data_IF_988750243552
#
_entry.id   IF_988750243552
#
_cell.length_a   1.000
_cell.length_b   1.000
_cell.length_c   1.000
_cell.angle_alpha   90.00
_cell.angle_beta   90.00
_cell.angle_gamma   90.00
#
_symmetry.space_group_name_H-M   'P 1'
#
loop_
_entity.id
_entity.type
_entity.pdbx_description
1 polymer ?
#
# COMPACT_ATOMS: atom_id res chain seq x y z
N UNK A 1 13.17 10.70 -1.90
CA UNK A 1 12.26 11.62 -1.71
C UNK A 1 10.97 11.23 -0.81
N UNK A 2 9.83 10.03 -1.07
CA UNK A 2 9.39 9.44 -0.03
C UNK A 2 9.60 9.70 1.18
N UNK A 3 10.98 9.28 1.73
CA UNK A 3 11.45 9.73 3.27
C UNK A 3 11.38 10.42 3.92
N UNK A 4 11.47 11.97 3.20
CA UNK A 4 11.70 13.00 3.48
C UNK A 4 10.15 13.64 3.74
N UNK A 5 8.95 13.28 3.03
CA UNK A 5 7.54 13.06 3.37
C UNK A 5 7.03 12.47 4.62
N UNK A 6 7.29 11.47 4.59
CA UNK A 6 6.92 10.64 5.54
C UNK A 6 7.33 10.88 7.38
N UNK A 7 8.97 11.57 6.99
CA UNK A 7 9.36 11.94 8.25
C UNK A 7 8.70 13.82 8.60
N UNK A 8 8.62 14.37 7.91
CA UNK A 8 7.65 15.58 7.56
C UNK A 8 6.42 15.33 8.09
N UNK A 9 5.55 14.73 7.83
CA UNK A 9 4.31 14.42 8.12
C UNK A 9 3.98 13.32 9.51
N UNK A 10 4.61 11.99 9.91
CA UNK A 10 4.65 11.62 10.94
C UNK A 10 5.96 12.26 12.46
N UNK A 11 6.75 13.12 11.92
CA UNK A 11 7.60 13.69 12.63
C UNK A 11 8.59 12.78 13.43
N UNK A 12 9.11 11.38 12.51
CA UNK A 12 9.70 10.12 12.90
C UNK A 12 10.96 10.68 12.74
N UNK A 13 12.16 10.40 13.03
CA UNK A 13 13.33 10.82 12.17
C UNK A 13 13.21 10.15 10.86
N UNK A 14 14.37 11.34 10.07
CA UNK A 14 14.58 10.50 8.68
C UNK A 14 15.49 9.47 8.62
N UNK A 15 16.31 8.83 9.14
CA UNK A 15 17.00 7.89 9.59
C UNK A 15 15.63 6.75 9.58
N UNK A 16 14.60 6.50 10.69
CA UNK A 16 14.02 5.57 10.57
C UNK A 16 12.55 5.45 9.29
N UNK A 17 12.50 6.80 9.00
CA UNK A 17 11.28 7.19 7.47
C UNK A 17 12.27 6.02 6.54
N UNK A 18 13.43 6.56 6.07
CA UNK A 18 14.53 6.18 5.12
C UNK A 18 14.74 4.51 4.80
N UNK A 19 15.30 4.25 6.07
CA UNK A 19 16.01 2.48 6.68
C UNK A 19 15.41 1.53 6.74
N UNK A 20 13.85 1.79 7.45
CA UNK A 20 13.14 1.12 7.67
C UNK A 20 11.23 1.18 7.28
N UNK A 21 10.77 2.54 7.09
CA UNK A 21 9.46 2.21 6.13
C UNK A 21 9.67 2.13 4.80
N UNK A 22 10.30 3.16 4.22
CA UNK A 22 10.68 2.75 2.66
C UNK A 22 10.94 1.03 2.15
N UNK A 23 12.30 0.75 2.94
CA UNK A 23 12.42 -0.43 2.68
C UNK A 23 11.71 -1.50 3.20
N UNK A 24 10.76 -1.73 4.25
CA UNK A 24 9.86 -1.92 4.18
C UNK A 24 8.35 -2.50 3.70
N UNK A 25 8.34 -1.23 3.25
CA UNK A 25 6.91 -1.10 2.09
C UNK A 25 7.30 -1.78 0.45
N UNK A 26 8.37 -1.70 0.63
CA UNK A 26 8.96 -2.21 -0.66
C UNK A 26 8.90 -3.32 -0.95
N UNK A 27 9.67 -4.40 0.39
CA UNK A 27 9.94 -6.01 0.47
C UNK A 27 7.88 -5.98 0.72
N UNK A 28 7.42 -5.45 1.32
CA UNK A 28 5.84 -5.84 1.22
C UNK A 28 5.07 -5.99 -0.30
N UNK A 29 5.55 -5.39 -1.38
CA UNK A 29 5.38 -4.66 -2.81
C UNK A 29 5.89 -6.20 -2.94
N UNK A 30 7.38 -6.51 -3.35
CA UNK A 30 7.80 -7.78 -3.16
C UNK A 30 7.25 -9.37 -2.86
N UNK A 31 7.26 -8.92 -1.92
CA UNK A 31 6.60 -10.67 -1.38
C UNK A 31 5.39 -11.01 -2.09
N UNK A 32 4.62 -9.74 -1.85
CA UNK A 32 2.59 -10.42 -2.75
C UNK A 32 3.11 -10.37 -3.69
N UNK A 33 3.79 -9.61 -4.74
CA UNK A 33 3.98 -9.78 -6.24
C UNK A 33 4.26 -11.31 -6.57
N UNK A 34 5.34 -11.69 -6.12
CA UNK A 34 5.54 -13.43 -5.44
C UNK A 34 4.26 -14.49 -5.04
N UNK A 35 3.38 -13.90 -4.70
CA UNK A 35 1.99 -14.43 -4.72
C UNK A 35 1.09 -14.74 -5.58
N UNK A 36 1.13 -13.23 -6.33
CA UNK A 36 0.27 -13.47 -7.58
C UNK A 36 0.03 -14.93 -8.72
N UNK A 37 1.49 -15.05 -8.51
CA UNK A 37 1.30 -16.71 -9.34
C UNK A 37 0.58 -17.31 -8.65
N UNK A 38 0.55 -17.88 -7.45
CA UNK A 38 0.75 -18.52 -6.46
C UNK A 38 -0.60 -18.78 -5.92
N UNK A 39 -1.50 -17.91 -5.90
CA UNK A 39 -2.64 -17.74 -5.16
C UNK A 39 -3.73 -19.53 -5.21
N UNK A 40 -3.81 -20.17 -6.15
CA UNK A 40 -4.14 -21.53 -5.69
C UNK A 40 -3.71 -21.92 -4.41
N UNK A 41 -1.94 -22.11 -3.96
CA UNK A 41 -1.56 -22.77 -3.34
C UNK A 41 -1.65 -22.01 -1.55
N UNK A 42 -2.54 -21.14 -1.90
CA UNK A 42 -2.97 -20.10 -0.57
C UNK A 42 -3.67 -20.35 0.02
N UNK A 43 -4.86 -21.62 -0.31
CA UNK A 43 -5.90 -22.19 0.45
C UNK A 43 -7.07 -21.34 0.16
N UNK A 44 -7.52 -20.72 -0.89
CA UNK A 44 -8.78 -20.02 -1.37
C UNK A 44 -8.95 -21.03 -1.97
N UNK A 45 -8.99 -22.19 -2.40
CA UNK A 45 -9.70 -23.18 -3.76
C UNK A 45 -8.66 -22.86 -4.78
N UNK A 46 -9.49 -23.70 -5.55
CA UNK A 46 -8.84 -23.95 -7.20
C UNK A 46 -9.21 -23.10 -7.99
N UNK A 47 -8.18 -21.99 -8.15
CA UNK A 47 -8.29 -20.53 -9.06
C UNK A 47 -9.43 -20.15 -8.17
N UNK A 48 -8.28 -19.02 -7.31
CA UNK A 48 -9.08 -17.69 -6.37
C UNK A 48 -9.54 -16.84 -7.55
N UNK A 49 -10.54 -16.26 -7.72
CA UNK A 49 -11.17 -15.09 -8.37
C UNK A 49 -10.89 -14.11 -7.79
N UNK A 50 -10.71 -12.12 -8.24
CA UNK A 50 -10.72 -11.53 -7.61
C UNK A 50 -12.29 -11.41 -7.14
N UNK A 51 -12.00 -10.74 -5.93
CA UNK A 51 -13.87 -10.36 -5.55
C UNK A 51 -14.10 -8.92 -6.68
N UNK A 52 -13.24 -7.95 -7.09
CA UNK A 52 -14.02 -6.85 -7.75
C UNK A 52 -13.23 -5.78 -6.93
N UNK A 53 -14.22 -4.67 -6.55
CA UNK A 53 -13.77 -3.69 -5.73
C UNK A 53 -13.44 -3.51 -4.67
N UNK A 54 -12.33 -2.91 -3.74
CA UNK A 54 -12.19 -2.88 -2.54
C UNK A 54 -11.98 -1.79 -2.27
N UNK A 55 -12.87 -1.30 -0.96
CA UNK A 55 -12.64 0.06 -0.17
C UNK A 55 -11.74 -0.55 0.74
N UNK A 56 -10.37 0.39 1.35
CA UNK A 56 -9.29 0.04 2.36
C UNK A 56 -9.42 1.81 2.73
N UNK A 57 -9.62 1.44 4.50
CA UNK A 57 -9.46 2.84 5.05
C UNK A 57 -8.02 2.63 5.86
N UNK A 58 -7.21 3.29 6.09
CA UNK A 58 -5.59 3.31 6.36
C UNK A 58 -5.67 3.76 7.35
N UNK A 59 -4.95 4.06 9.11
CA UNK A 59 -4.65 4.58 9.99
C UNK A 59 -3.49 5.37 10.00
N UNK A 60 -3.41 6.52 10.44
CA UNK A 60 -2.23 7.76 10.42
C UNK A 60 -0.62 7.37 11.05
N UNK A 61 -0.39 6.13 11.85
CA UNK A 61 0.40 6.37 12.89
C UNK A 61 1.83 5.89 11.43
N UNK A 62 1.34 4.75 10.02
CA UNK A 62 2.16 4.42 9.21
C UNK A 62 1.56 4.71 7.81
N UNK A 63 1.38 5.33 7.30
CA UNK A 63 0.53 5.70 6.10
C UNK A 63 1.39 5.30 5.21
N UNK A 64 2.31 5.21 4.99
CA UNK A 64 3.39 4.44 3.57
C UNK A 64 3.19 2.66 3.81
N UNK A 65 3.77 2.09 5.14
CA UNK A 65 3.97 1.30 5.29
C UNK A 65 2.32 0.13 5.49
N UNK A 66 1.39 1.21 6.09
CA UNK A 66 -0.24 0.81 5.83
C UNK A 66 -1.05 0.52 4.74
N UNK A 67 -0.55 1.37 3.70
CA UNK A 67 -0.63 1.68 2.16
C UNK A 67 -0.02 -0.05 1.51
N UNK A 68 0.80 -0.14 2.05
CA UNK A 68 1.75 -1.04 1.67
C UNK A 68 1.17 -2.39 1.76
N UNK A 69 1.02 -2.67 2.88
CA UNK A 69 -0.10 -3.68 3.67
C UNK A 69 -1.50 -4.13 3.40
N UNK A 70 -1.81 -3.51 2.79
CA UNK A 70 -3.54 -3.47 2.05
C UNK A 70 -3.39 -3.45 0.20
N UNK A 71 -2.68 -2.59 0.17
CA UNK A 71 -2.94 -2.63 -1.48
C UNK A 71 -2.41 -4.09 -2.04
N UNK A 72 -0.89 -4.33 -1.54
CA UNK A 72 0.26 -5.22 -2.13
C UNK A 72 -0.92 -6.58 -2.12
N UNK A 73 -1.41 -7.29 -1.02
CA UNK A 73 -2.03 -8.22 -1.28
C UNK A 73 -3.51 -7.99 -2.17
N UNK A 74 -4.25 -7.05 -1.70
CA UNK A 74 -5.41 -6.71 -2.44
C UNK A 74 -4.87 -6.96 -4.23
N UNK A 75 -3.83 -6.29 -4.81
CA UNK A 75 -3.29 -6.11 -6.24
C UNK A 75 -2.84 -7.73 -6.70
N UNK A 76 -2.06 -8.48 -5.42
CA UNK A 76 -1.58 -9.53 -5.80
C UNK A 76 -2.89 -11.15 -6.35
N UNK A 77 -3.88 -10.90 -5.39
CA UNK A 77 -5.34 -11.15 -5.60
C UNK A 77 -6.21 -10.53 -7.06
N UNK A 78 -5.65 -10.12 -7.94
CA UNK A 78 -6.10 -9.29 -8.79
C UNK A 78 -7.61 -8.17 -8.27
N UNK A 79 -7.76 -7.45 -6.94
CA UNK A 79 -8.54 -6.55 -6.90
C UNK A 79 -7.86 -5.13 -7.13
N UNK A 80 -9.17 -4.51 -7.51
CA UNK A 80 -9.00 -3.06 -7.83
C UNK A 80 -9.62 -2.26 -6.30
N UNK A 81 -8.65 -1.32 -6.03
CA UNK A 81 -8.47 -0.78 -4.92
C UNK A 81 -9.05 0.77 -4.31
N UNK A 82 -9.80 0.94 -4.05
CA UNK A 82 -10.48 2.50 -2.99
C UNK A 82 -9.99 2.80 -2.03
N UNK A 83 -8.96 3.53 -2.10
CA UNK A 83 -8.10 3.60 -0.65
C UNK A 83 -9.04 5.25 0.39
N UNK A 84 -9.12 5.38 1.27
CA UNK A 84 -9.62 6.52 1.97
C UNK A 84 -8.27 6.48 3.54
N UNK A 85 -7.44 7.31 2.97
CA UNK A 85 -6.83 7.42 4.39
C UNK A 85 -6.79 8.35 5.25
N UNK A 86 -6.09 8.43 6.59
CA UNK A 86 -6.36 9.27 7.74
C UNK A 86 -6.91 10.55 7.13
N UNK A 87 -7.66 11.74 7.59
CA UNK A 87 -7.71 13.35 7.44
C UNK A 87 -6.77 13.85 7.68
N UNK A 88 -5.96 13.64 8.84
CA UNK A 88 -4.88 14.31 9.73
C UNK A 88 -3.61 14.77 9.03
N UNK A 89 -3.38 14.08 7.93
CA UNK A 89 -2.16 13.98 7.17
C UNK A 89 -2.06 13.84 5.46
N UNK A 90 -2.23 14.99 5.07
CA UNK A 90 -1.93 15.63 3.66
C UNK A 90 -0.88 15.63 2.54
N UNK A 91 0.38 15.65 3.39
CA UNK A 91 1.26 15.44 2.63
C UNK A 91 1.76 14.44 1.75
N UNK A 92 1.80 12.60 2.00
CA UNK A 92 2.21 11.84 1.19
C UNK A 92 0.92 11.42 0.42
N UNK A 93 -0.63 11.98 0.77
CA UNK A 93 -1.56 11.70 0.15
C UNK A 93 -1.69 12.59 -1.69
N UNK A 94 -0.70 13.66 -1.79
CA UNK A 94 -0.70 13.87 -3.13
C UNK A 94 0.43 13.32 -3.82
N UNK A 95 1.55 12.77 -3.55
CA UNK A 95 2.52 11.77 -3.98
C UNK A 95 1.85 10.54 -4.18
N UNK A 96 1.42 9.91 -3.02
CA UNK A 96 0.97 8.86 -3.25
C UNK A 96 -0.60 9.17 -4.41
N UNK A 97 -0.89 9.40 -4.59
CA UNK A 97 -2.21 9.96 -5.81
C UNK A 97 -1.38 9.69 -7.43
N UNK A 98 -0.24 10.53 -7.34
CA UNK A 98 0.85 10.35 -8.16
C UNK A 98 1.12 8.97 -8.70
N UNK A 99 1.08 8.46 -7.82
CA UNK A 99 1.68 6.83 -7.91
C UNK A 99 0.33 5.71 -8.46
N UNK A 100 -1.02 6.18 -7.20
CA UNK A 100 -2.04 5.75 -7.61
C UNK A 100 -2.76 6.00 -9.48
N UNK A 101 -2.22 6.80 -9.52
CA UNK A 101 -2.75 7.06 -11.31
C UNK A 101 -2.40 6.24 -12.30
N UNK A 102 -0.84 5.74 -11.77
CA UNK A 102 -0.01 4.94 -12.48
C UNK A 102 -0.57 3.32 -12.57
N UNK A 103 -1.46 2.71 -11.88
CA UNK A 103 -1.40 1.47 -11.45
C UNK A 103 -2.76 1.09 -11.02
N UNK A 104 -3.79 1.69 -11.59
CA UNK A 104 -5.42 1.23 -11.36
C UNK A 104 -5.69 1.69 -10.59
N UNK A 105 -5.47 2.46 -9.05
CA UNK A 105 -5.67 2.72 -8.17
C UNK A 105 -6.89 4.02 -8.29
N UNK A 106 -7.87 4.17 -7.61
CA UNK A 106 -8.60 5.36 -7.06
C UNK A 106 -8.45 5.72 -5.53
N UNK A 107 -7.97 6.76 -5.09
CA UNK A 107 -8.21 7.49 -3.69
C UNK A 107 -9.32 8.80 -3.74
N UNK A 108 -9.61 8.01 -2.87
CA UNK A 108 -11.15 8.81 -2.63
C UNK A 108 -11.02 9.53 -1.39
#
# INVERSE_FOLDING_TARGET
MFAVVETLDNGKPIRESRDTDIPLAAAHFFYHAGWADKLEYAGFGSKPKPLGVVGQIIPWNFPLLMLAWKIAPALAAGNTVVLKPAETHHLPHFYLQRFANKQDFLMV
#
